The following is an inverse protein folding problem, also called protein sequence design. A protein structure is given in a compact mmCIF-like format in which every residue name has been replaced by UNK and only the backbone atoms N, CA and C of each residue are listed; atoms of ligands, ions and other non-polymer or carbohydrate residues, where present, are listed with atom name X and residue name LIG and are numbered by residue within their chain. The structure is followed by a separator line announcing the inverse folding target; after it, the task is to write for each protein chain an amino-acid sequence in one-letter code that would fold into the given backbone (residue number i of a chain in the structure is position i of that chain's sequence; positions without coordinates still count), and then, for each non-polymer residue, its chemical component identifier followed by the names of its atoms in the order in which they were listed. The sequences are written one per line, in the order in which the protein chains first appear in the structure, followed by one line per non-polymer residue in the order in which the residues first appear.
data_IF_368661080024
#
_entry.id   IF_368661080024
#
_cell.length_a   1.000
_cell.length_b   1.000
_cell.length_c   1.000
_cell.angle_alpha   90.00
_cell.angle_beta   90.00
_cell.angle_gamma   90.00
#
_symmetry.space_group_name_H-M   'P 1'
#
loop_
_entity.id
_entity.type
_entity.pdbx_description
1 polymer ?
#
# COMPACT_ATOMS: atom_id res chain seq x y z
N UNK A 1 9.21 -7.50 -4.66
CA UNK A 1 9.58 -8.64 -4.07
C UNK A 1 8.47 -9.87 -5.16
N UNK A 2 7.49 -9.92 -5.40
CA UNK A 2 6.86 -11.01 -6.63
C UNK A 2 6.50 -10.42 -7.78
N UNK A 3 6.75 -10.74 -9.37
CA UNK A 3 6.61 -9.70 -10.22
C UNK A 3 4.63 -10.44 -11.14
N UNK A 4 4.18 -9.63 -9.91
CA UNK A 4 2.88 -9.55 -10.24
C UNK A 4 2.47 -9.95 -11.80
N UNK A 5 1.40 -10.41 -12.59
CA UNK A 5 1.25 -10.38 -13.79
C UNK A 5 1.08 -9.10 -14.59
N UNK A 6 0.02 -8.42 -13.54
CA UNK A 6 -0.12 -7.37 -13.97
C UNK A 6 0.35 -5.96 -13.73
N UNK A 7 1.86 -6.05 -13.44
CA UNK A 7 1.97 -5.38 -12.61
C UNK A 7 3.55 -4.69 -13.19
N UNK A 8 3.69 -3.55 -13.60
CA UNK A 8 4.66 -2.58 -14.22
C UNK A 8 5.35 -1.58 -13.48
N UNK A 9 5.72 -1.21 -12.03
CA UNK A 9 5.53 -0.30 -11.31
C UNK A 9 6.62 1.02 -12.02
N UNK A 10 7.67 0.56 -12.92
CA UNK A 10 8.30 1.39 -13.12
C UNK A 10 7.64 2.50 -14.63
N UNK A 11 6.79 1.58 -14.85
CA UNK A 11 6.07 2.30 -16.45
C UNK A 11 5.29 2.68 -15.66
N UNK A 12 4.39 2.57 -14.46
CA UNK A 12 3.23 2.70 -13.74
C UNK A 12 3.18 4.10 -12.93
N UNK A 13 4.49 4.06 -12.11
CA UNK A 13 5.02 5.55 -11.57
C UNK A 13 5.94 6.73 -12.63
N UNK A 14 6.09 5.61 -13.68
CA UNK A 14 7.53 6.54 -14.47
C UNK A 14 8.68 7.23 -13.59
N UNK A 15 8.86 6.28 -12.39
CA UNK A 15 9.95 6.35 -11.63
C UNK A 15 11.26 5.89 -12.57
N UNK A 16 12.27 6.43 -12.63
CA UNK A 16 13.84 5.51 -13.06
C UNK A 16 14.25 5.16 -11.78
N UNK A 17 13.93 5.80 -10.95
CA UNK A 17 15.09 5.64 -9.39
C UNK A 17 14.12 5.38 -8.48
N UNK A 18 14.62 4.41 -7.43
CA UNK A 18 13.59 4.23 -5.86
C UNK A 18 14.05 5.74 -5.54
N UNK A 19 12.99 6.25 -4.61
CA UNK A 19 12.63 7.28 -3.78
C UNK A 19 13.72 7.28 -2.70
N UNK A 20 14.42 8.21 -2.93
CA UNK A 20 15.29 8.42 -1.80
C UNK A 20 14.81 9.31 -0.04
N UNK A 21 15.21 10.10 0.30
CA UNK A 21 15.17 10.85 1.26
C UNK A 21 15.15 12.44 0.69
N UNK A 22 15.90 12.78 -0.60
CA UNK A 22 15.58 13.88 -1.30
C UNK A 22 14.40 13.93 -1.58
N UNK A 23 13.66 13.03 -2.64
CA UNK A 23 12.27 12.73 -3.06
C UNK A 23 11.47 12.96 -2.14
N UNK A 24 11.62 12.39 -0.54
CA UNK A 24 10.46 12.83 0.41
C UNK A 24 10.23 14.33 0.25
N UNK A 25 11.52 14.62 1.02
CA UNK A 25 11.69 16.26 1.38
C UNK A 25 11.01 17.27 0.35
N UNK A 26 11.54 16.91 -1.07
CA UNK A 26 11.18 17.77 -2.27
C UNK A 26 9.50 17.75 -2.81
N UNK A 27 9.14 16.15 -2.07
CA UNK A 27 7.69 16.01 -2.50
C UNK A 27 6.54 16.91 -1.37
N UNK A 28 7.56 16.89 0.11
CA UNK A 28 6.11 17.91 0.80
C UNK A 28 7.12 19.22 1.00
N UNK A 29 8.00 20.02 0.32
CA UNK A 29 8.46 21.41 0.28
C UNK A 29 7.58 21.41 -0.68
N UNK A 30 7.53 21.33 -2.30
CA UNK A 30 6.26 21.19 -3.21
C UNK A 30 5.03 21.56 -2.68
N UNK A 31 4.59 20.68 -2.10
CA UNK A 31 3.28 20.25 -1.74
C UNK A 31 2.83 21.84 -0.61
N UNK A 32 4.10 22.25 0.34
CA UNK A 32 3.49 22.91 0.94
C UNK A 32 3.81 24.74 0.65
N UNK A 33 4.35 25.24 -0.81
CA UNK A 33 3.90 25.88 -1.29
C UNK A 33 2.36 25.92 -2.13
N UNK A 34 1.59 24.99 -1.75
CA UNK A 34 0.31 25.14 -2.43
C UNK A 34 -0.77 25.81 -0.74
N UNK A 35 -1.66 25.85 -1.50
CA UNK A 35 -3.06 26.77 0.20
C UNK A 35 -3.47 25.26 0.53
N UNK A 36 -3.32 25.37 1.81
CA UNK A 36 -4.19 24.28 2.54
C UNK A 36 -5.73 24.26 2.06
N UNK A 37 -5.65 25.39 2.55
CA UNK A 37 -7.63 25.75 2.18
C UNK A 37 -8.47 25.08 3.07
N UNK A 38 -8.34 24.70 4.32
CA UNK A 38 -8.43 23.61 5.61
C UNK A 38 -8.43 21.91 5.54
N UNK A 39 -7.60 21.44 4.12
CA UNK A 39 -7.50 20.31 4.07
C UNK A 39 -6.14 19.50 4.64
N UNK A 40 -6.27 18.48 5.38
CA UNK A 40 -5.22 17.36 5.73
C UNK A 40 -4.14 17.75 4.81
N UNK A 41 -3.11 17.47 5.07
CA UNK A 41 -1.57 17.37 4.08
C UNK A 41 -0.81 16.02 4.47
N UNK A 42 -0.92 15.06 3.77
CA UNK A 42 -1.04 13.24 3.75
C UNK A 42 0.49 12.90 2.99
N UNK A 43 1.59 12.89 3.92
CA UNK A 43 2.64 11.69 2.71
C UNK A 43 2.42 10.23 2.41
N UNK A 44 2.42 9.85 1.65
CA UNK A 44 2.02 8.92 1.02
C UNK A 44 3.22 8.15 0.51
N UNK A 45 3.55 7.12 0.72
CA UNK A 45 4.54 5.84 0.22
C UNK A 45 4.11 5.03 -0.57
N UNK A 46 4.14 5.21 -2.07
CA UNK A 46 3.27 4.31 -2.82
C UNK A 46 4.03 3.72 -4.08
N UNK A 47 3.67 2.79 -4.89
CA UNK A 47 4.82 2.20 -5.89
C UNK A 47 5.35 1.25 -5.29
N UNK A 48 5.19 0.65 -4.61
CA UNK A 48 5.39 -0.94 -4.48
C UNK A 48 5.12 -1.60 -3.15
N UNK A 49 5.89 -2.26 -2.23
CA UNK A 49 5.40 -2.95 -0.59
C UNK A 49 6.38 -2.29 -0.04
N UNK A 50 6.28 -1.13 0.90
CA UNK A 50 7.18 -0.17 1.33
C UNK A 50 7.97 -1.45 2.59
N UNK A 51 6.88 -2.31 2.91
CA UNK A 51 7.51 -2.81 4.06
C UNK A 51 8.55 -3.89 3.91
N UNK A 52 8.20 -4.49 2.21
CA UNK A 52 9.58 -5.52 1.98
C UNK A 52 10.55 -4.79 1.57
N UNK A 53 11.44 -3.38 1.42
CA UNK A 53 11.73 -3.01 1.27
C UNK A 53 13.54 -3.14 2.19
N UNK A 54 14.59 -3.06 2.30
CA UNK A 54 15.79 -2.99 3.26
C UNK A 54 15.36 -2.12 4.61
N UNK A 55 15.37 -2.75 5.93
CA UNK A 55 15.07 -1.87 6.62
C UNK A 55 15.63 -0.40 7.08
N UNK A 56 16.97 -0.22 6.49
CA UNK A 56 17.83 0.66 6.75
C UNK A 56 16.91 1.92 5.67
N UNK A 57 16.68 1.09 4.79
CA UNK A 57 15.63 2.59 3.58
C UNK A 57 14.48 2.85 4.20
N UNK A 58 13.68 1.99 4.97
CA UNK A 58 12.55 1.95 5.42
C UNK A 58 12.90 2.88 6.62
N UNK A 59 13.21 3.23 7.47
CA UNK A 59 14.04 3.87 8.63
C UNK A 59 14.35 5.84 8.08
N UNK A 60 15.49 5.35 6.86
CA UNK A 60 15.60 6.69 6.07
C UNK A 60 14.50 7.32 5.55
N UNK A 61 13.52 6.64 5.03
CA UNK A 61 12.43 7.58 4.42
C UNK A 61 11.23 8.30 5.35
N UNK A 62 11.15 7.18 6.40
CA UNK A 62 10.22 7.43 7.67
C UNK A 62 10.58 8.72 8.69
N UNK A 63 12.21 8.48 8.56
CA UNK A 63 13.10 9.24 9.55
C UNK A 63 12.60 11.07 9.10
N UNK A 64 12.47 11.00 7.64
CA UNK A 64 12.76 12.20 6.82
C UNK A 64 11.42 12.91 6.80
N UNK A 65 10.65 11.62 7.25
CA UNK A 65 8.95 12.35 6.88
C UNK A 65 8.49 12.55 8.57
N UNK A 66 9.19 11.97 9.18
CA UNK A 66 8.36 12.41 10.55
C UNK A 66 8.88 13.64 11.16
N UNK A 67 10.36 14.24 10.84
CA UNK A 67 10.73 15.34 10.77
C UNK A 67 9.83 16.45 10.46
N UNK A 68 8.94 16.06 9.40
CA UNK A 68 8.31 17.51 9.20
C UNK A 68 6.55 17.33 9.54
N UNK A 69 6.65 16.31 9.63
CA UNK A 69 5.70 15.47 10.72
C UNK A 69 5.32 16.29 12.21
N UNK A 70 6.43 16.53 12.97
CA UNK A 70 6.92 17.14 13.84
C UNK A 70 6.54 18.29 13.76
N UNK A 71 7.31 19.02 12.88
CA UNK A 71 6.56 20.47 12.82
C UNK A 71 5.64 20.66 12.40
N UNK A 72 4.53 19.80 11.88
CA UNK A 72 3.02 20.09 11.72
C UNK A 72 2.87 20.65 10.16
N UNK A 73 4.09 20.67 9.23
CA UNK A 73 4.22 20.49 7.56
C UNK A 73 3.18 19.44 7.22
N UNK A 74 3.58 18.61 7.77
CA UNK A 74 2.50 17.42 7.27
C UNK A 74 1.55 16.97 8.33
N UNK A 75 0.33 16.15 8.20
CA UNK A 75 -0.67 16.27 8.97
C UNK A 75 -0.58 14.64 8.94
N UNK A 76 0.14 13.99 8.36
CA UNK A 76 0.04 12.39 8.34
C UNK A 76 0.56 11.84 7.70
N UNK A 77 1.12 10.74 7.80
CA UNK A 77 2.35 9.43 7.03
C UNK A 77 1.01 8.29 6.62
N UNK A 78 1.03 7.48 5.45
CA UNK A 78 0.36 6.89 5.05
C UNK A 78 1.44 6.06 4.29
N UNK A 79 1.54 4.60 4.48
CA UNK A 79 1.88 3.76 3.69
C UNK A 79 1.09 2.23 2.38
N UNK A 80 1.48 2.20 1.55
CA UNK A 80 1.05 0.77 1.09
C UNK A 80 1.66 -0.24 0.81
N UNK A 81 1.15 -1.64 1.02
CA UNK A 81 2.48 -2.47 1.59
C UNK A 81 1.35 -4.10 1.12
N UNK A 82 2.35 -5.12 1.09
CA UNK A 82 1.42 -6.15 0.81
C UNK A 82 0.84 -6.97 2.04
N UNK A 83 0.29 -8.57 2.73
CA UNK A 83 -0.04 -8.52 3.94
C UNK A 83 0.80 -9.67 4.22
N UNK A 84 1.59 -10.30 3.32
CA UNK A 84 2.83 -11.21 3.78
C UNK A 84 4.18 -10.79 4.29
N UNK A 85 3.87 -8.92 4.11
CA UNK A 85 5.31 -8.33 5.10
C UNK A 85 4.61 -7.33 5.83
N UNK A 86 3.78 -7.88 7.00
CA UNK A 86 3.76 -7.65 8.31
C UNK A 86 3.83 -8.30 9.38
N UNK A 87 4.01 -8.21 10.39
CA UNK A 87 5.02 -8.34 11.66
C UNK A 87 4.45 -7.68 12.46
N UNK A 88 4.73 -8.29 13.98
CA UNK A 88 4.73 -7.33 14.87
C UNK A 88 6.15 -6.21 14.93
N UNK A 89 7.17 -6.48 14.51
CA UNK A 89 7.99 -5.42 14.26
C UNK A 89 8.33 -4.48 13.35
N UNK A 90 7.33 -5.06 12.14
CA UNK A 90 7.23 -4.15 11.27
C UNK A 90 5.88 -2.80 11.83
N UNK A 91 4.73 -3.32 12.36
CA UNK A 91 4.27 -2.14 13.24
C UNK A 91 4.77 -1.29 14.13
N UNK A 92 5.60 -1.52 15.11
CA UNK A 92 6.24 -1.12 16.27
C UNK A 92 6.51 -0.07 15.82
N UNK A 93 7.74 -0.91 14.50
CA UNK A 93 8.61 0.55 13.74
C UNK A 93 8.08 1.45 13.28
N UNK A 94 7.15 1.18 12.27
CA UNK A 94 5.73 2.13 11.64
C UNK A 94 5.46 3.06 12.73
N UNK A 95 4.62 2.64 13.72
CA UNK A 95 4.11 3.29 15.06
C UNK A 95 4.97 4.35 15.64
N UNK A 96 6.44 3.90 15.68
CA UNK A 96 7.65 4.84 16.04
C UNK A 96 7.85 5.53 15.29
N UNK A 97 7.61 5.73 14.04
CA UNK A 97 8.11 7.00 13.08
C UNK A 97 6.59 8.04 12.76
N UNK A 98 5.24 7.70 13.29
CA UNK A 98 4.47 8.49 13.14
C UNK A 98 3.38 7.84 11.82
N UNK A 99 3.66 7.28 11.73
CA UNK A 99 2.55 6.18 10.30
C UNK A 99 1.18 6.32 11.55
N UNK A 100 0.11 6.55 10.61
CA UNK A 100 -1.24 6.43 10.76
C UNK A 100 -1.75 5.44 10.24
N UNK A 101 -1.90 5.49 8.88
CA UNK A 101 -2.49 4.23 8.13
C UNK A 101 -1.61 3.56 7.46
N UNK A 102 -2.02 2.30 7.27
CA UNK A 102 -1.73 1.49 6.46
C UNK A 102 -2.72 0.80 5.16
N UNK A 103 -2.16 0.71 3.39
CA UNK A 103 -2.95 0.74 2.80
C UNK A 103 -2.33 -1.28 2.63
N UNK A 104 -3.39 -2.33 2.69
CA UNK A 104 -2.76 -3.29 2.36
C UNK A 104 -3.50 -3.87 1.05
N UNK A 105 -2.75 -4.30 -0.45
CA UNK A 105 -2.68 -4.52 -1.64
C UNK A 105 -3.43 -6.19 -1.24
N UNK A 106 -4.57 -6.48 -1.30
CA UNK A 106 -5.21 -7.54 -0.76
C UNK A 106 -5.27 -8.44 -2.21
N UNK A 107 -5.76 -7.46 -3.08
CA UNK A 107 -6.46 -7.57 -4.25
C UNK A 107 -7.74 -8.58 -4.72
N UNK A 108 -7.47 -9.71 -4.39
CA UNK A 108 -8.74 -10.62 -3.82
C UNK A 108 -8.75 -11.29 -2.61
N UNK A 109 -9.58 -11.99 -2.34
CA UNK A 109 -10.17 -13.23 -1.45
C UNK A 109 -9.92 -14.57 -2.02
N UNK A 110 -9.77 -14.63 -3.39
CA UNK A 110 -9.93 -16.09 -3.82
C UNK A 110 -8.36 -16.69 -4.05
N UNK A 111 -8.42 -17.86 -3.73
CA UNK A 111 -6.68 -18.13 -3.83
C UNK A 111 -6.51 -18.37 -5.00
N UNK A 112 -7.03 -19.05 -6.10
CA UNK A 112 -7.29 -19.23 -7.64
C UNK A 112 -6.62 -17.91 -8.05
N UNK A 113 -7.39 -16.90 -7.68
CA UNK A 113 -7.53 -15.70 -8.42
C UNK A 113 -6.05 -14.61 -8.08
N UNK A 114 -5.58 -15.36 -6.94
CA UNK A 114 -4.65 -15.00 -6.27
C UNK A 114 -3.27 -14.91 -6.86
N UNK A 115 -3.39 -16.32 -7.12
CA UNK A 115 -2.44 -17.76 -7.40
C UNK A 115 -2.13 -17.20 -9.16
N UNK A 116 -3.22 -17.19 -10.05
CA UNK A 116 -3.05 -16.77 -11.31
C UNK A 116 -2.21 -15.54 -11.87
N UNK A 117 -2.39 -14.36 -10.28
CA UNK A 117 -2.24 -13.25 -10.46
C UNK A 117 -0.50 -12.99 -10.10
N UNK A 118 0.32 -13.98 -9.55
CA UNK A 118 1.63 -14.26 -8.80
C UNK A 118 1.86 -13.63 -7.64
N UNK A 119 0.41 -13.11 -6.52
CA UNK A 119 0.58 -12.52 -5.90
C UNK A 119 1.48 -13.20 -4.83
N UNK A 120 1.71 -13.73 -4.18
CA UNK A 120 2.87 -14.79 -3.61
C UNK A 120 2.24 -14.91 -2.06
N UNK A 121 0.90 -14.39 -2.02
CA UNK A 121 0.21 -14.28 -0.35
C UNK A 121 -0.95 -14.57 -0.87
N UNK A 122 -1.59 -15.34 0.43
CA UNK A 122 -2.61 -16.02 0.62
C UNK A 122 -4.27 -15.11 1.48
N UNK A 123 -5.22 -15.46 1.04
CA UNK A 123 -6.71 -14.62 1.80
C UNK A 123 -6.22 -14.58 3.40
N UNK A 124 -5.73 -15.87 3.73
CA UNK A 124 -5.96 -15.68 5.22
C UNK A 124 -4.40 -14.92 5.74
N UNK A 125 -3.72 -14.32 5.02
CA UNK A 125 -2.16 -13.35 4.99
C UNK A 125 -3.37 -12.13 5.08
N UNK A 126 -4.19 -11.84 4.14
CA UNK A 126 -4.91 -10.76 4.56
C UNK A 126 -5.39 -10.62 5.41
N UNK A 127 -6.26 -11.64 6.22
CA UNK A 127 -6.79 -11.65 7.13
C UNK A 127 -5.96 -11.26 8.40
N UNK A 128 -4.94 -11.75 8.43
CA UNK A 128 -3.94 -12.22 9.74
C UNK A 128 -3.73 -10.68 9.78
N UNK A 129 -2.75 -9.94 8.48
CA UNK A 129 -2.16 -8.50 8.89
C UNK A 129 -2.95 -7.98 9.03
N UNK A 130 -4.62 -7.80 8.62
CA UNK A 130 -5.46 -6.70 9.12
C UNK A 130 -5.89 -6.64 10.51
N UNK A 131 -6.32 -7.93 10.71
CA UNK A 131 -6.02 -7.86 12.69
C UNK A 131 -4.91 -7.10 13.11
N UNK A 132 -3.81 -7.77 12.88
CA UNK A 132 -2.73 -7.00 13.25
C UNK A 132 -2.20 -5.63 13.44
N UNK A 133 -2.55 -4.86 12.34
CA UNK A 133 -2.70 -3.59 11.95
C UNK A 133 -3.66 -2.51 12.90
N UNK A 134 -5.22 -2.96 13.04
CA UNK A 134 -6.21 -2.67 13.96
C UNK A 134 -5.62 -2.89 15.05
N UNK A 135 -5.44 -4.21 15.67
CA UNK A 135 -4.79 -4.17 17.09
C UNK A 135 -3.68 -3.43 17.41
N UNK A 136 -2.50 -2.72 16.46
CA UNK A 136 -1.83 -1.84 16.82
C UNK A 136 -2.40 -0.39 16.81
N UNK A 137 -3.55 -0.38 16.41
CA UNK A 137 -4.02 1.14 16.60
C UNK A 137 -3.61 1.96 14.71
N UNK A 138 -3.22 1.16 13.90
CA UNK A 138 -3.71 1.95 12.42
C UNK A 138 -4.98 1.63 12.15
N UNK A 139 -5.00 2.96 11.32
CA UNK A 139 -5.77 2.84 10.55
C UNK A 139 -5.94 2.25 9.18
N UNK A 140 -6.39 1.11 8.49
CA UNK A 140 -6.82 -0.39 7.78
C UNK A 140 -7.19 0.89 6.55
N UNK A 141 -6.71 0.69 5.66
CA UNK A 141 -7.24 1.05 4.24
C UNK A 141 -6.70 -1.08 3.21
N UNK A 142 -8.11 -1.50 2.55
CA UNK A 142 -7.66 -2.45 1.91
C UNK A 142 -8.18 -2.24 0.70
N UNK A 143 -7.31 -2.99 -0.24
CA UNK A 143 -7.15 -2.55 -1.91
C UNK A 143 -7.55 -3.60 -2.77
N UNK A 144 -8.71 -3.93 -3.12
CA UNK A 144 -9.21 -4.88 -4.40
C UNK A 144 -9.13 -4.82 -5.58
N UNK A 145 -8.52 -5.54 -6.82
CA UNK A 145 -9.05 -5.42 -8.10
C UNK A 145 -9.84 -6.32 -8.65
N UNK A 146 -10.76 -5.68 -9.73
CA UNK A 146 -11.32 -6.72 -10.07
C UNK A 146 -10.81 -7.14 -11.91
N UNK A 147 -11.52 -8.02 -11.90
CA UNK A 147 -10.91 -8.85 -13.74
C UNK A 147 -9.50 -9.17 -13.86
N UNK A 148 -9.06 -9.44 -12.71
CA UNK A 148 -7.70 -10.28 -12.49
C UNK A 148 -7.91 -11.68 -13.50
N UNK A 149 -6.89 -12.19 -13.80
CA UNK A 149 -7.03 -13.60 -14.30
C UNK A 149 -7.75 -14.24 -13.38
N UNK A 150 -8.51 -15.46 -13.77
CA UNK A 150 -9.50 -16.35 -13.18
C UNK A 150 -10.45 -15.33 -12.13
N UNK A 151 -10.62 -13.93 -12.41
CA UNK A 151 -11.82 -13.35 -11.43
C UNK A 151 -12.96 -13.46 -12.44
N UNK A 152 -14.04 -13.30 -11.37
CA UNK A 152 -15.86 -13.57 -12.26
C UNK A 152 -16.65 -12.27 -11.39
N UNK A 153 -17.23 -12.23 -11.71
CA UNK A 153 -18.42 -11.48 -10.83
C UNK A 153 -18.92 -11.89 -9.81
N UNK A 154 -18.56 -12.89 -9.66
CA UNK A 154 -19.10 -13.88 -8.46
C UNK A 154 -18.25 -13.75 -7.24
N UNK A 155 -16.87 -13.85 -7.89
CA UNK A 155 -15.36 -13.78 -6.73
C UNK A 155 -14.96 -12.57 -6.73
N UNK A 156 -15.71 -11.66 -7.33
CA UNK A 156 -15.36 -10.00 -7.27
C UNK A 156 -16.14 -9.86 -5.91
N UNK A 157 -17.43 -10.03 -5.92
CA UNK A 157 -18.85 -9.80 -4.76
C UNK A 157 -18.08 -10.44 -3.82
N UNK A 158 -17.76 -11.94 -3.69
CA UNK A 158 -17.43 -12.42 -2.78
C UNK A 158 -15.88 -12.28 -1.99
N UNK A 159 -15.18 -11.51 -2.81
CA UNK A 159 -13.96 -10.60 -2.23
C UNK A 159 -14.61 -9.66 -1.45
N UNK A 160 -15.49 -8.98 -2.47
CA UNK A 160 -15.96 -7.41 -1.71
C UNK A 160 -16.71 -7.79 -0.05
N UNK A 161 -16.89 -9.03 -0.03
CA UNK A 161 -18.27 -9.56 1.11
C UNK A 161 -16.73 -9.72 2.37
N UNK A 162 -15.65 -10.68 1.61
CA UNK A 162 -15.12 -10.95 2.93
C UNK A 162 -13.95 -9.63 3.00
N UNK A 163 -13.76 -8.61 2.45
CA UNK A 163 -13.12 -7.13 2.69
C UNK A 163 -13.88 -7.01 3.84
N UNK A 164 -14.99 -6.43 3.63
CA UNK A 164 -16.02 -5.72 4.54
C UNK A 164 -15.90 -6.14 5.54
N UNK A 165 -16.40 -7.57 5.70
CA UNK A 165 -16.30 -8.54 6.99
C UNK A 165 -14.78 -7.99 7.96
N UNK A 166 -13.73 -7.96 7.55
CA UNK A 166 -12.45 -7.43 7.95
C UNK A 166 -12.43 -6.03 8.42
N UNK A 167 -14.10 -5.29 8.14
CA UNK A 167 -14.51 -3.66 8.83
C UNK A 167 -12.87 -2.84 8.60
N UNK A 168 -12.04 -3.04 7.60
CA UNK A 168 -11.51 -1.88 7.17
C UNK A 168 -11.72 -0.15 7.31
N UNK A 169 -10.55 1.07 7.17
CA UNK A 169 -11.44 2.04 7.67
C UNK A 169 -12.20 2.84 6.26
N UNK A 170 -11.73 1.97 5.13
CA UNK A 170 -11.74 2.25 4.06
C UNK A 170 -11.30 1.27 2.81
N UNK A 171 -11.81 0.77 1.53
CA UNK A 171 -11.42 0.35 0.85
C UNK A 171 -11.01 1.03 -0.70
N UNK A 172 -10.02 0.66 -1.39
CA UNK A 172 -9.48 0.70 -2.87
C UNK A 172 -10.03 -0.10 -3.70
N UNK A 173 -11.16 -0.02 -5.10
CA UNK A 173 -11.14 -0.90 -5.83
C UNK A 173 -10.73 -0.10 -7.65
N UNK A 174 -9.71 -0.77 -7.87
CA UNK A 174 -9.23 -0.64 -9.09
C UNK A 174 -9.59 -1.94 -9.95
N UNK A 175 -10.05 -1.23 -11.15
CA UNK A 175 -10.41 -2.19 -12.53
C UNK A 175 -8.83 -2.56 -13.12
N UNK A 176 -8.49 -3.69 -13.42
CA UNK A 176 -7.23 -4.48 -13.65
C UNK A 176 -7.41 -3.86 -15.46
N UNK A 177 -6.14 -2.59 -15.61
CA UNK A 177 -6.04 -2.35 -16.65
C UNK A 177 -4.85 -3.33 -17.12
N UNK A 178 -4.60 -3.53 -18.27
CA UNK A 178 -3.66 -4.09 -18.99
C UNK A 178 -2.29 -3.60 -19.66
N UNK A 179 -1.53 -3.44 -19.25
CA UNK A 179 -0.28 -3.03 -19.37
C UNK A 179 0.67 -3.24 -20.08
N UNK A 180 0.98 -2.16 -21.17
CA UNK A 180 2.61 -2.93 -21.64
C UNK A 180 3.73 -3.58 -21.33
N UNK A 181 4.24 -4.64 -21.08
CA UNK A 181 5.58 -5.08 -20.80
C UNK A 181 5.39 -5.71 -19.54
N UNK A 182 4.02 -6.05 -19.22
CA UNK A 182 3.50 -6.98 -17.81
C UNK A 182 3.07 -8.43 -19.21
N UNK A 183 3.07 -9.63 -17.71
CA UNK A 183 2.58 -10.81 -18.14
C UNK A 183 0.97 -11.20 -18.45
N UNK A 184 0.64 -10.18 -18.33
CA UNK A 184 -0.75 -9.83 -18.22
C UNK A 184 -0.86 -9.58 -20.05
N UNK A 185 -0.03 -8.84 -20.24
CA UNK A 185 -0.14 -8.25 -21.39
C UNK A 185 0.47 -9.25 -22.92
N UNK A 186 1.45 -10.25 -22.42
CA UNK A 186 1.64 -11.62 -23.30
C UNK A 186 0.50 -12.17 -23.30
#
# INVERSE_FOLDING_TARGET
PNDCVFCNQRRISGAQEPAGVETVKNAIESAAALPRNGAKRQLAFYGGSFTAIPVCQQEALLGAAREYLERGEIDAIRLSTRPDAIDGAVLARLKGYGVGTVELGAQSMCEEVLRLSGRGHTAEDVVNASRQIKDAGFSLILQMMTGLPGDSPERTIDTAEKIIALRPDGVRIYPTVIVRDTALYD
#
